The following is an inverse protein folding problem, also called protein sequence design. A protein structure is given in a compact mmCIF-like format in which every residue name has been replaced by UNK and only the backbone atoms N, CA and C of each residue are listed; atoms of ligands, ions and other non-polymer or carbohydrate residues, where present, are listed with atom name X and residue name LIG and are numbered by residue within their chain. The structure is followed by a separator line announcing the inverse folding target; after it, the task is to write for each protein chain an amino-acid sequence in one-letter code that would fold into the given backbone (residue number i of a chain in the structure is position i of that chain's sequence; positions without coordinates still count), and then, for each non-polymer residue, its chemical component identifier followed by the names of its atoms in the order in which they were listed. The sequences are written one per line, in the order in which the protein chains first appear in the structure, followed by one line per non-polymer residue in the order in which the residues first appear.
data_IF_469714990214
#
_entry.id   IF_469714990214
#
_cell.length_a   1.000
_cell.length_b   1.000
_cell.length_c   1.000
_cell.angle_alpha   90.00
_cell.angle_beta   90.00
_cell.angle_gamma   90.00
#
_symmetry.space_group_name_H-M   'P 1'
#
loop_
_entity.id
_entity.type
_entity.pdbx_description
1 polymer ?
#
# COMPACT_ATOMS: atom_id res chain seq x y z
N UNK A 1 -60.47 0.93 -4.07
CA UNK A 1 -61.37 2.06 -4.10
C UNK A 1 -60.42 3.32 -4.57
N UNK A 2 -60.54 3.66 -5.89
CA UNK A 2 -61.10 4.32 -6.73
C UNK A 2 -60.10 5.96 -6.73
N UNK A 3 -59.82 5.82 -7.81
CA UNK A 3 -60.09 6.24 -9.92
C UNK A 3 -59.10 7.11 -10.28
N UNK A 4 -59.02 6.39 -11.39
CA UNK A 4 -58.76 6.47 -12.59
C UNK A 4 -59.43 7.79 -13.68
N UNK A 5 -58.63 8.77 -13.24
CA UNK A 5 -58.88 9.69 -14.62
C UNK A 5 -57.98 10.86 -15.92
N UNK A 6 -57.52 9.92 -16.70
CA UNK A 6 -58.31 10.34 -18.61
C UNK A 6 -57.67 11.53 -19.04
N UNK A 7 -56.99 11.48 -20.10
CA UNK A 7 -56.71 12.38 -21.13
C UNK A 7 -57.39 12.86 -21.69
N UNK A 8 -57.80 14.25 -22.46
CA UNK A 8 -58.07 14.02 -23.63
C UNK A 8 -56.80 15.12 -25.00
N UNK A 9 -56.74 14.56 -25.82
CA UNK A 9 -56.18 14.60 -27.35
C UNK A 9 -56.43 15.91 -27.83
N UNK A 10 -56.05 16.46 -28.74
CA UNK A 10 -56.65 17.14 -29.47
C UNK A 10 -54.85 18.30 -30.09
N UNK A 11 -54.92 18.05 -31.51
CA UNK A 11 -54.78 18.08 -32.85
C UNK A 11 -54.45 19.40 -33.08
N UNK A 12 -54.01 19.71 -34.34
CA UNK A 12 -53.56 20.46 -35.20
C UNK A 12 -53.61 21.78 -35.36
N UNK A 13 -52.53 22.85 -35.60
CA UNK A 13 -52.61 23.33 -37.11
C UNK A 13 -51.18 24.42 -36.80
N UNK A 14 -50.53 23.77 -38.08
CA UNK A 14 -49.95 24.90 -38.95
C UNK A 14 -49.71 26.36 -39.00
N UNK A 15 -50.01 27.13 -39.30
CA UNK A 15 -49.33 27.84 -40.26
C UNK A 15 -47.56 28.49 -40.52
N UNK A 16 -47.43 28.54 -42.04
CA UNK A 16 -45.99 29.21 -42.47
C UNK A 16 -45.94 30.58 -42.40
N UNK A 17 -45.16 31.03 -41.74
CA UNK A 17 -43.79 32.44 -41.75
C UNK A 17 -42.52 31.85 -42.18
N UNK A 18 -42.48 32.95 -43.37
CA UNK A 18 -40.85 32.83 -43.52
C UNK A 18 -40.19 33.52 -42.26
N UNK A 19 -39.13 33.89 -42.02
CA UNK A 19 -38.11 34.79 -41.12
C UNK A 19 -36.83 34.20 -41.45
N UNK A 20 -36.18 35.24 -42.21
CA UNK A 20 -35.00 36.12 -42.33
C UNK A 20 -33.78 35.38 -41.31
N UNK A 21 -33.04 34.89 -42.12
CA UNK A 21 -31.50 34.09 -41.83
C UNK A 21 -31.18 35.52 -40.71
N UNK A 22 -31.24 35.79 -39.83
CA UNK A 22 -30.26 36.57 -38.58
C UNK A 22 -28.39 36.01 -38.54
N UNK A 23 -27.54 36.63 -39.36
CA UNK A 23 -25.90 35.85 -39.07
C UNK A 23 -25.52 36.19 -37.61
N UNK A 24 -25.38 34.85 -37.19
CA UNK A 24 -25.19 34.79 -36.08
C UNK A 24 -23.27 35.31 -35.76
N UNK A 25 -22.96 36.33 -35.05
CA UNK A 25 -21.80 37.00 -34.94
C UNK A 25 -20.94 35.43 -34.57
N UNK A 26 -19.24 35.73 -35.35
CA UNK A 26 -18.36 34.55 -35.48
C UNK A 26 -17.44 35.05 -33.94
N UNK A 27 -17.72 35.25 -33.00
CA UNK A 27 -16.83 35.31 -31.74
C UNK A 27 -16.36 33.69 -31.68
N UNK A 28 -15.24 33.17 -32.75
CA UNK A 28 -13.80 32.32 -31.79
C UNK A 28 -13.24 33.26 -31.04
N UNK A 29 -13.27 33.74 -29.62
CA UNK A 29 -12.28 33.31 -28.68
C UNK A 29 -10.89 32.30 -29.02
N UNK A 30 -9.59 33.17 -29.02
CA UNK A 30 -8.59 32.15 -28.87
C UNK A 30 -8.69 31.23 -28.08
N UNK A 31 -8.91 29.97 -28.56
CA UNK A 31 -8.20 29.11 -27.28
C UNK A 31 -7.12 29.15 -27.13
N UNK A 32 -6.53 28.95 -25.93
CA UNK A 32 -5.29 29.38 -25.11
C UNK A 32 -4.47 28.14 -25.83
N UNK A 33 -3.41 27.94 -26.29
CA UNK A 33 -2.93 26.67 -26.41
C UNK A 33 -2.41 26.19 -25.41
N UNK A 34 -2.69 25.37 -24.77
CA UNK A 34 -2.39 24.31 -23.87
C UNK A 34 -1.16 23.72 -24.01
N UNK A 35 0.04 24.13 -22.67
CA UNK A 35 1.26 23.66 -22.92
C UNK A 35 1.16 21.73 -22.80
N UNK A 36 0.75 21.00 -23.77
CA UNK A 36 0.90 19.67 -23.43
C UNK A 36 2.77 19.14 -23.10
N UNK A 37 3.58 19.76 -22.77
CA UNK A 37 5.11 19.56 -22.85
C UNK A 37 5.57 18.71 -21.74
N UNK A 38 4.88 19.22 -20.39
CA UNK A 38 5.26 18.09 -18.89
C UNK A 38 4.10 17.08 -19.29
N UNK A 39 3.36 16.51 -19.84
CA UNK A 39 2.68 15.73 -20.24
C UNK A 39 2.97 14.50 -21.29
N UNK A 40 3.60 15.10 -22.13
CA UNK A 40 4.72 13.95 -23.64
C UNK A 40 5.85 14.04 -22.52
N UNK A 41 6.61 14.79 -21.78
CA UNK A 41 7.88 14.06 -21.24
C UNK A 41 7.81 12.81 -20.61
N UNK A 42 6.41 13.08 -19.41
CA UNK A 42 5.98 11.85 -18.38
C UNK A 42 5.88 10.69 -19.81
N UNK A 43 4.84 10.81 -20.44
CA UNK A 43 4.80 10.13 -21.61
C UNK A 43 5.74 9.38 -22.19
N UNK A 44 7.13 10.13 -22.14
CA UNK A 44 8.10 9.58 -22.89
C UNK A 44 8.60 9.03 -21.76
N UNK A 45 8.99 9.29 -20.28
CA UNK A 45 9.81 8.72 -19.53
C UNK A 45 8.84 7.38 -18.78
N UNK A 46 7.40 7.05 -18.94
CA UNK A 46 6.85 5.93 -18.86
C UNK A 46 6.87 5.42 -19.96
N UNK A 47 7.13 5.50 -21.30
CA UNK A 47 7.20 4.38 -22.57
C UNK A 47 8.94 4.01 -22.23
N UNK A 48 10.06 4.69 -21.42
CA UNK A 48 11.67 4.20 -21.28
C UNK A 48 11.38 3.38 -20.15
N UNK A 49 10.64 3.85 -19.43
CA UNK A 49 10.88 3.07 -17.59
C UNK A 49 9.75 1.27 -18.07
N UNK A 50 8.95 1.14 -18.95
CA UNK A 50 8.48 0.27 -19.50
C UNK A 50 8.85 -0.59 -20.80
N UNK A 51 9.81 -0.11 -21.00
CA UNK A 51 11.15 -0.68 -22.19
C UNK A 51 12.51 -1.20 -21.26
N UNK A 52 12.80 -0.67 -20.25
CA UNK A 52 13.36 -1.32 -19.07
C UNK A 52 12.90 -2.16 -18.27
N UNK A 53 11.81 -2.35 -17.65
CA UNK A 53 10.94 -3.16 -17.16
C UNK A 53 10.65 -4.88 -17.88
N UNK A 54 10.60 -4.47 -19.68
CA UNK A 54 10.89 -5.58 -20.24
C UNK A 54 11.96 -6.58 -20.17
N UNK A 55 12.94 -5.46 -20.14
CA UNK A 55 14.33 -5.89 -20.38
C UNK A 55 14.86 -6.70 -19.08
N UNK A 56 14.64 -6.15 -17.91
CA UNK A 56 14.45 -6.52 -16.61
C UNK A 56 14.11 -8.11 -16.13
N UNK A 57 12.71 -8.42 -16.97
CA UNK A 57 12.23 -9.43 -16.83
C UNK A 57 12.86 -10.79 -17.56
N UNK A 58 13.51 -10.37 -18.26
CA UNK A 58 14.40 -11.32 -19.08
C UNK A 58 15.48 -11.70 -18.40
N UNK A 59 16.53 -10.62 -17.18
CA UNK A 59 16.97 -10.65 -17.02
C UNK A 59 17.26 -11.30 -15.09
N UNK A 60 16.07 -10.82 -13.99
CA UNK A 60 15.80 -11.46 -13.59
C UNK A 60 15.90 -13.13 -13.59
N UNK A 61 15.59 -14.10 -14.93
CA UNK A 61 15.82 -15.33 -15.14
C UNK A 61 17.29 -15.67 -14.47
N UNK A 62 17.95 -15.10 -14.82
CA UNK A 62 19.78 -15.16 -14.62
C UNK A 62 20.33 -14.52 -13.42
N UNK A 63 19.55 -13.98 -12.49
CA UNK A 63 19.73 -13.83 -11.40
C UNK A 63 20.67 -12.61 -11.32
N UNK A 64 20.48 -11.47 -12.21
CA UNK A 64 21.45 -10.36 -12.21
C UNK A 64 20.46 -9.42 -11.64
N UNK A 65 21.01 -8.41 -11.02
CA UNK A 65 20.21 -7.02 -10.36
C UNK A 65 20.78 -5.84 -11.27
N UNK A 66 19.56 -5.53 -11.76
CA UNK A 66 19.46 -4.20 -12.46
C UNK A 66 18.74 -3.03 -11.89
N UNK A 67 19.92 -1.68 -11.90
CA UNK A 67 19.29 -0.45 -11.76
C UNK A 67 19.08 0.42 -12.38
N UNK A 68 18.22 1.54 -12.49
CA UNK A 68 18.08 2.40 -13.16
C UNK A 68 18.98 3.74 -12.80
N UNK A 69 19.87 3.97 -12.00
CA UNK A 69 20.75 4.57 -11.32
C UNK A 69 22.23 3.96 -10.86
N UNK A 70 22.43 3.14 -11.79
CA UNK A 70 23.82 1.98 -11.84
C UNK A 70 23.64 2.04 -10.17
N UNK A 71 23.26 2.03 -9.07
CA UNK A 71 23.20 1.35 -7.94
C UNK A 71 22.87 -0.25 -7.60
N UNK A 72 24.05 -0.57 -6.88
CA UNK A 72 23.78 -2.35 -6.49
C UNK A 72 23.24 -2.20 -4.78
N UNK A 73 21.73 -2.65 -4.29
CA UNK A 73 21.74 -2.69 -3.13
C UNK A 73 22.55 -3.70 -2.45
N UNK A 74 23.22 -3.45 -0.99
CA UNK A 74 23.29 -4.13 -0.44
C UNK A 74 22.82 -4.99 0.21
N UNK A 75 22.25 -6.69 0.09
CA UNK A 75 20.91 -7.04 0.54
C UNK A 75 21.54 -8.36 1.68
N UNK A 76 22.78 -8.40 1.73
CA UNK A 76 23.50 -8.87 3.21
C UNK A 76 22.16 -7.73 4.84
N UNK A 77 22.48 -6.89 4.38
CA UNK A 77 22.36 -5.73 5.46
C UNK A 77 20.69 -5.35 5.44
N UNK A 78 20.36 -5.09 4.06
CA UNK A 78 19.38 -4.11 4.01
C UNK A 78 18.41 -4.92 3.30
N UNK A 79 17.14 -4.48 3.69
CA UNK A 79 16.19 -5.15 3.29
C UNK A 79 15.38 -4.71 2.24
N UNK A 80 15.49 -2.78 2.82
CA UNK A 80 14.95 -2.13 1.81
C UNK A 80 15.94 -1.36 1.21
N UNK A 81 16.12 -0.72 0.03
CA UNK A 81 17.10 0.26 -0.14
C UNK A 81 16.08 0.96 -1.41
N UNK A 82 15.90 2.45 -1.02
CA UNK A 82 15.30 3.64 -1.77
C UNK A 82 16.84 4.31 -2.01
N UNK A 83 16.70 5.00 -3.79
CA UNK A 83 17.57 5.73 -4.68
C UNK A 83 17.56 6.52 -5.42
N UNK A 84 16.79 7.94 -4.96
CA UNK A 84 16.14 8.83 -5.57
C UNK A 84 14.95 8.62 -6.19
N UNK A 85 14.08 8.21 -5.09
CA UNK A 85 12.53 7.98 -5.39
C UNK A 85 11.96 8.69 -5.48
N UNK A 86 10.82 9.22 -6.59
CA UNK A 86 9.78 10.19 -6.72
C UNK A 86 8.87 9.35 -7.12
N UNK A 87 7.45 10.09 -6.74
CA UNK A 87 6.14 9.67 -7.32
C UNK A 87 5.30 10.52 -7.28
N UNK A 88 4.61 11.18 -8.59
CA UNK A 88 3.79 11.88 -9.25
C UNK A 88 2.68 11.20 -9.62
N UNK A 89 0.99 11.81 -9.21
CA UNK A 89 -0.22 11.13 -9.69
C UNK A 89 0.06 12.67 -10.74
N UNK A 90 -1.10 12.15 -11.52
CA UNK A 90 -1.62 12.70 -12.81
C UNK A 90 -2.95 12.54 -13.15
N UNK A 91 -3.09 13.40 -12.79
CA UNK A 91 -4.97 13.64 -12.47
C UNK A 91 -5.29 14.69 -13.95
N UNK A 92 -5.40 14.39 -14.57
CA UNK A 92 -6.30 15.11 -15.90
C UNK A 92 -4.63 15.77 -16.89
N UNK A 93 -4.54 17.40 -16.72
CA UNK A 93 -3.22 17.56 -16.91
C UNK A 93 -2.59 18.14 -15.76
N UNK A 94 -3.44 18.14 -14.67
CA UNK A 94 -2.05 18.51 -13.29
C UNK A 94 -1.77 16.74 -12.94
N UNK A 95 0.17 17.79 -12.55
CA UNK A 95 0.60 16.96 -11.95
C UNK A 95 0.93 16.71 -10.22
N UNK A 96 0.66 16.08 -9.30
CA UNK A 96 1.20 16.18 -8.14
C UNK A 96 1.99 15.70 -7.33
N UNK A 97 3.35 15.89 -7.02
CA UNK A 97 4.51 15.60 -6.69
C UNK A 97 4.15 15.17 -5.38
N UNK A 98 4.26 13.41 -5.02
CA UNK A 98 3.96 12.90 -3.61
C UNK A 98 5.63 12.46 -3.60
N UNK A 99 6.08 11.71 -3.32
CA UNK A 99 7.38 11.54 -2.81
C UNK A 99 8.46 12.60 -4.32
N UNK A 100 9.84 13.36 -3.08
CA UNK A 100 10.26 14.53 -3.95
C UNK A 100 11.71 13.76 -4.41
N UNK A 101 12.44 12.46 -4.20
CA UNK A 101 13.23 12.05 -4.23
C UNK A 101 13.96 10.94 -2.96
N UNK A 102 13.71 10.43 -2.06
CA UNK A 102 13.91 9.93 -1.70
C UNK A 102 15.09 8.80 -1.66
N UNK A 103 15.78 9.21 -0.48
CA UNK A 103 16.76 8.27 -0.11
C UNK A 103 16.63 7.66 1.31
N UNK A 104 16.34 5.70 0.96
CA UNK A 104 16.53 4.95 2.18
C UNK A 104 16.79 3.74 2.30
N UNK A 105 17.34 3.52 3.66
CA UNK A 105 18.05 2.33 3.73
C UNK A 105 17.49 1.59 5.00
N UNK A 106 16.66 0.26 4.92
CA UNK A 106 16.03 -0.25 5.92
C UNK A 106 16.93 -2.07 6.08
N UNK A 107 17.03 -1.93 7.51
CA UNK A 107 18.00 -2.99 7.92
C UNK A 107 16.88 -4.62 8.15
N UNK A 108 17.57 -5.25 8.01
CA UNK A 108 16.79 -6.79 8.07
C UNK A 108 16.20 -7.17 9.27
N UNK A 109 15.16 -7.50 9.94
CA UNK A 109 14.46 -7.85 10.86
C UNK A 109 14.04 -7.07 11.89
N UNK A 110 14.11 -5.26 11.60
CA UNK A 110 14.25 -4.50 12.31
C UNK A 110 12.59 -4.42 12.37
N UNK A 111 11.79 -3.72 13.57
CA UNK A 111 10.63 -3.25 13.74
C UNK A 111 10.58 -1.56 13.27
N UNK A 112 10.06 -1.67 12.05
CA UNK A 112 10.15 0.11 11.39
C UNK A 112 8.97 0.99 12.02
N UNK A 113 8.80 2.01 12.57
CA UNK A 113 7.71 2.91 12.06
C UNK A 113 7.59 4.08 11.76
N UNK A 114 6.96 4.43 10.36
CA UNK A 114 7.00 5.67 9.30
C UNK A 114 6.04 6.63 10.23
N UNK A 115 6.08 7.88 10.87
CA UNK A 115 5.59 8.76 10.84
C UNK A 115 5.79 10.06 10.13
N UNK A 116 4.63 10.80 9.94
CA UNK A 116 4.34 11.98 9.90
C UNK A 116 2.70 12.86 9.82
N UNK A 117 2.90 13.91 9.35
CA UNK A 117 1.34 14.27 9.60
C UNK A 117 0.75 13.69 8.47
N UNK A 118 -0.86 14.28 7.89
CA UNK A 118 -2.04 13.42 6.84
C UNK A 118 -1.20 14.26 5.79
N UNK A 119 -1.43 13.46 4.63
CA UNK A 119 -0.69 14.22 2.88
C UNK A 119 0.99 13.60 3.28
N UNK A 120 1.52 14.08 4.20
CA UNK A 120 3.39 13.86 3.92
C UNK A 120 3.87 12.95 2.90
N UNK A 121 3.02 11.80 2.65
CA UNK A 121 3.34 10.62 1.66
C UNK A 121 3.64 9.21 2.30
N UNK A 122 3.03 9.13 3.73
CA UNK A 122 3.45 8.10 4.00
C UNK A 122 2.66 6.95 3.46
N UNK A 123 1.78 6.64 3.43
CA UNK A 123 0.61 5.54 2.25
C UNK A 123 1.25 5.65 1.23
N UNK A 124 1.77 6.51 0.63
CA UNK A 124 2.64 6.46 -0.98
C UNK A 124 4.07 5.64 0.10
N UNK A 125 4.80 5.88 0.26
CA UNK A 125 5.86 5.42 0.10
C UNK A 125 5.77 3.86 0.64
N UNK A 126 4.45 3.68 1.68
CA UNK A 126 4.02 2.47 1.80
C UNK A 126 3.53 1.54 0.60
N UNK A 127 3.03 2.06 0.03
CA UNK A 127 2.54 1.27 -1.34
C UNK A 127 4.04 1.27 -2.25
N UNK A 128 4.46 2.01 -2.42
CA UNK A 128 5.49 1.49 -3.38
C UNK A 128 6.57 0.80 -3.12
N UNK A 129 6.84 0.71 -1.60
CA UNK A 129 7.93 -0.25 -0.89
C UNK A 129 7.52 -1.69 -0.99
N UNK A 130 6.04 -2.02 -0.70
CA UNK A 130 5.46 -2.79 -0.81
C UNK A 130 4.91 -3.40 -2.18
N UNK A 131 5.19 -2.78 -3.31
CA UNK A 131 5.28 -2.83 -4.30
C UNK A 131 3.08 -3.28 -5.29
N UNK A 132 2.67 -2.12 -4.43
CA UNK A 132 1.01 -1.91 -4.52
C UNK A 132 1.23 -1.07 -5.52
N UNK A 133 2.35 0.19 -5.43
CA UNK A 133 2.19 1.04 -6.47
C UNK A 133 3.97 1.05 -6.79
N UNK A 134 3.59 2.13 -8.08
CA UNK A 134 5.24 1.98 -9.22
C UNK A 134 5.28 3.19 -9.10
N UNK A 135 6.74 3.54 -8.46
CA UNK A 135 7.02 5.15 -8.80
C UNK A 135 7.20 5.87 -9.97
N UNK A 136 7.39 7.16 -9.83
CA UNK A 136 7.60 7.82 -11.51
C UNK A 136 9.47 7.70 -11.48
N UNK A 137 10.15 7.81 -10.78
CA UNK A 137 11.34 7.12 -11.01
C UNK A 137 12.42 7.12 -9.74
N UNK A 138 13.38 6.77 -10.33
CA UNK A 138 14.17 6.22 -9.23
C UNK A 138 14.07 4.43 -9.06
N UNK A 139 14.87 4.34 -8.18
CA UNK A 139 14.99 2.37 -7.55
C UNK A 139 14.40 1.95 -6.34
N UNK A 140 14.12 1.33 -6.61
CA UNK A 140 13.02 0.73 -5.65
C UNK A 140 13.50 -0.84 -5.07
N UNK A 141 15.17 -0.78 -4.62
CA UNK A 141 14.97 -2.26 -4.24
C UNK A 141 14.72 -3.12 -2.72
N UNK A 142 13.89 -4.28 -2.93
CA UNK A 142 13.41 -4.41 -1.35
C UNK A 142 13.47 -6.25 -2.05
N UNK A 143 14.23 -7.11 -0.88
CA UNK A 143 15.28 -8.15 -0.87
C UNK A 143 15.38 -8.55 -1.91
N UNK A 144 16.55 -7.78 -2.67
CA UNK A 144 17.47 -7.79 -3.47
C UNK A 144 16.49 -7.77 -5.13
N UNK A 145 14.81 -7.58 -5.40
CA UNK A 145 14.47 -6.92 -6.38
C UNK A 145 14.07 -5.28 -6.37
N UNK A 146 14.78 -5.19 -7.91
CA UNK A 146 14.45 -3.92 -7.90
C UNK A 146 13.19 -3.51 -8.61
N UNK A 147 11.66 -3.31 -7.58
CA UNK A 147 10.19 -3.04 -7.95
C UNK A 147 10.51 -2.24 -9.35
N UNK A 148 10.85 -0.98 -9.28
CA UNK A 148 10.88 -0.40 -10.33
C UNK A 148 10.76 -0.65 -12.05
N UNK A 149 11.42 -2.06 -11.56
CA UNK A 149 11.48 -2.43 -13.34
C UNK A 149 10.53 -4.00 -13.33
N UNK A 150 9.68 -3.89 -12.54
CA UNK A 150 9.29 -5.53 -12.54
C UNK A 150 7.53 -5.07 -13.11
N UNK A 151 7.56 -5.83 -13.76
CA UNK A 151 5.46 -5.64 -14.35
C UNK A 151 5.46 -5.91 -13.63
N UNK A 152 3.57 -5.96 -13.76
CA UNK A 152 1.99 -5.87 -12.86
C UNK A 152 2.40 -7.53 -12.08
N UNK A 153 2.59 -8.40 -13.49
CA UNK A 153 2.47 -9.54 -12.91
C UNK A 153 3.53 -10.07 -12.13
N UNK A 154 4.38 -9.38 -12.06
CA UNK A 154 5.61 -9.71 -11.33
C UNK A 154 5.88 -9.37 -10.26
N UNK A 155 5.41 -8.32 -10.04
CA UNK A 155 4.47 -7.26 -8.86
C UNK A 155 4.01 -8.10 -7.47
N UNK A 156 3.05 -8.80 -8.72
CA UNK A 156 1.91 -9.59 -8.00
C UNK A 156 2.58 -11.08 -7.26
N UNK A 157 3.32 -11.69 -8.18
CA UNK A 157 3.92 -13.00 -7.69
C UNK A 157 4.96 -12.62 -6.29
N UNK A 158 6.02 -10.79 -6.44
CA UNK A 158 6.56 -10.40 -5.53
C UNK A 158 5.39 -10.48 -4.25
N UNK A 159 4.64 -9.61 -3.95
CA UNK A 159 3.77 -9.59 -3.44
C UNK A 159 2.99 -10.91 -2.41
N UNK A 160 2.74 -11.72 -3.73
CA UNK A 160 2.33 -12.93 -3.16
C UNK A 160 3.39 -13.29 -2.11
N UNK A 161 4.56 -13.62 -2.89
CA UNK A 161 5.95 -14.55 -1.97
C UNK A 161 6.26 -13.89 -1.08
N UNK A 162 6.52 -12.92 -1.09
CA UNK A 162 7.66 -11.96 0.13
C UNK A 162 6.66 -11.20 0.92
N UNK A 163 5.62 -10.69 0.81
CA UNK A 163 4.76 -9.66 1.48
C UNK A 163 3.55 -10.17 2.17
N UNK A 164 3.64 -10.07 3.71
CA UNK A 164 2.17 -9.80 4.26
C UNK A 164 1.83 -8.19 4.80
N UNK A 165 0.27 -8.00 4.61
CA UNK A 165 -0.47 -6.87 4.39
C UNK A 165 -1.25 -6.51 5.34
N UNK A 166 -1.21 -5.89 6.57
CA UNK A 166 -2.43 -5.32 7.25
C UNK A 166 -2.54 -4.59 7.15
N UNK A 167 -4.21 -4.00 6.74
CA UNK A 167 -4.62 -2.84 6.68
C UNK A 167 -5.77 -2.70 8.18
N UNK A 168 -5.81 -1.01 7.95
CA UNK A 168 -6.56 -0.68 9.42
C UNK A 168 -8.25 -1.07 8.80
N UNK A 169 -8.92 -1.39 7.69
CA UNK A 169 -9.73 -2.24 7.81
C UNK A 169 -9.48 -3.42 7.71
N UNK A 170 -9.54 -4.62 8.29
CA UNK A 170 -9.35 -5.82 8.46
C UNK A 170 -9.36 -6.68 7.09
N UNK A 171 -10.53 -6.13 6.09
CA UNK A 171 -10.55 -6.89 4.94
C UNK A 171 -10.64 -8.24 5.05
N UNK A 172 -11.67 -9.04 5.71
CA UNK A 172 -11.74 -10.11 6.40
C UNK A 172 -12.96 -10.74 5.08
N UNK A 173 -12.80 -12.14 4.71
CA UNK A 173 -13.75 -12.82 3.45
C UNK A 173 -14.74 -12.96 4.68
N UNK A 174 -15.85 -12.78 4.51
CA UNK A 174 -17.11 -12.52 5.52
C UNK A 174 -17.58 -13.93 5.49
N UNK A 175 -17.62 -14.85 4.62
CA UNK A 175 -18.12 -16.18 4.76
C UNK A 175 -17.30 -17.03 5.04
N UNK A 176 -16.20 -16.61 5.71
CA UNK A 176 -15.06 -18.08 5.93
C UNK A 176 -14.63 -17.39 7.21
N UNK A 177 -14.38 -18.97 7.69
CA UNK A 177 -13.80 -18.58 9.29
C UNK A 177 -12.82 -17.76 9.79
N UNK A 178 -12.17 -17.74 10.92
CA UNK A 178 -10.95 -17.10 10.99
C UNK A 178 -10.03 -18.04 10.60
N UNK A 179 -10.25 -19.45 10.79
CA UNK A 179 -9.08 -20.55 9.88
C UNK A 179 -9.09 -20.20 8.70
N UNK A 180 -10.20 -20.31 8.19
CA UNK A 180 -9.60 -20.20 6.37
C UNK A 180 -9.76 -18.81 5.96
N UNK A 181 -9.90 -18.16 6.44
CA UNK A 181 -8.93 -16.85 6.35
C UNK A 181 -7.60 -16.61 6.16
N UNK A 182 -7.00 -17.11 7.12
CA UNK A 182 -5.64 -17.83 7.41
C UNK A 182 -5.58 -18.61 6.02
N UNK A 183 -5.88 -19.68 6.52
CA UNK A 183 -5.46 -21.09 5.29
C UNK A 183 -5.82 -20.01 3.70
N UNK A 184 -6.56 -18.91 3.41
CA UNK A 184 -5.98 -17.68 2.30
C UNK A 184 -5.28 -17.44 1.88
N UNK A 185 -4.44 -17.27 3.40
CA UNK A 185 -2.68 -16.37 2.80
C UNK A 185 -2.00 -17.91 2.47
N UNK A 186 -2.39 -18.52 3.70
CA UNK A 186 -1.00 -20.26 3.33
C UNK A 186 -1.45 -20.76 2.07
N UNK A 187 -2.77 -20.50 1.51
CA UNK A 187 -2.32 -20.84 0.25
C UNK A 187 -2.00 -20.30 -1.34
N UNK A 188 -1.82 -18.83 -0.85
CA UNK A 188 -1.38 -17.89 -2.33
C UNK A 188 0.27 -18.00 -1.88
N UNK A 189 0.92 -18.02 -0.96
CA UNK A 189 2.19 -18.67 -0.73
C UNK A 189 2.61 -19.33 -1.17
N UNK A 190 3.71 -19.60 -2.34
CA UNK A 190 4.61 -20.64 -2.70
C UNK A 190 5.96 -21.10 -2.22
N UNK A 191 6.33 -20.28 -1.05
CA UNK A 191 6.89 -20.54 0.43
C UNK A 191 6.72 -22.31 0.83
N UNK A 192 6.99 -22.94 0.35
CA UNK A 192 6.46 -24.47 1.26
C UNK A 192 7.29 -24.80 2.32
N UNK A 193 8.38 -24.28 2.78
CA UNK A 193 9.09 -23.88 3.75
C UNK A 193 8.97 -23.51 4.82
N UNK A 194 7.56 -23.69 5.72
CA UNK A 194 6.77 -22.50 6.49
C UNK A 194 7.32 -23.25 8.18
N UNK A 195 7.99 -21.38 8.33
CA UNK A 195 8.59 -22.10 9.84
C UNK A 195 7.57 -21.99 10.93
N UNK A 196 6.05 -21.27 10.36
CA UNK A 196 4.49 -21.95 11.58
C UNK A 196 3.47 -22.11 10.63
N UNK A 197 2.85 -23.03 11.72
CA UNK A 197 1.51 -23.84 11.03
C UNK A 197 0.59 -23.02 11.42
N UNK A 198 -0.57 -23.16 11.01
CA UNK A 198 -1.81 -22.18 10.79
C UNK A 198 -2.29 -22.44 12.50
N UNK A 199 -1.81 -23.10 13.56
CA UNK A 199 -2.04 -23.65 14.78
C UNK A 199 -0.70 -22.80 15.16
N UNK A 200 0.35 -22.57 14.88
CA UNK A 200 1.29 -21.74 15.81
C UNK A 200 0.88 -20.47 15.79
N UNK A 201 0.38 -19.49 14.59
CA UNK A 201 -0.24 -18.76 14.34
C UNK A 201 -1.20 -18.07 15.23
N UNK A 202 -2.49 -19.11 15.26
CA UNK A 202 -3.41 -18.91 15.98
C UNK A 202 -2.58 -18.54 17.77
N UNK A 203 -1.88 -19.71 18.50
CA UNK A 203 -1.04 -19.52 19.46
C UNK A 203 -1.24 -18.33 19.66
N UNK A 204 -0.08 -17.54 18.58
CA UNK A 204 1.07 -17.14 18.98
C UNK A 204 -0.45 -15.64 19.22
N UNK A 205 -1.36 -15.21 18.36
CA UNK A 205 -2.21 -13.66 18.17
C UNK A 205 -3.53 -14.41 19.20
N UNK A 206 -3.46 -15.33 20.57
CA UNK A 206 -4.17 -15.77 20.95
C UNK A 206 -5.69 -15.84 20.93
N UNK A 207 -5.83 -16.80 19.59
CA UNK A 207 -7.03 -16.87 18.81
C UNK A 207 -7.71 -18.29 18.57
N UNK A 208 -6.57 -19.35 19.48
CA UNK A 208 -7.38 -20.18 19.19
C UNK A 208 -8.94 -21.01 18.98
N UNK A 209 -9.30 -20.46 20.65
CA UNK A 209 -10.61 -20.94 20.72
C UNK A 209 -11.89 -20.44 19.49
N UNK A 210 -10.97 -19.32 18.89
CA UNK A 210 -12.15 -18.30 17.76
C UNK A 210 -11.91 -18.94 16.47
N UNK A 211 -10.95 -19.96 16.10
CA UNK A 211 -10.57 -20.06 14.94
C UNK A 211 -12.03 -20.71 13.60
N UNK A 212 -12.86 -21.20 14.33
CA UNK A 212 -13.83 -21.60 13.83
C UNK A 212 -15.35 -20.88 13.80
N UNK A 213 -14.50 -19.23 14.45
CA UNK A 213 -16.04 -18.23 14.20
C UNK A 213 -15.49 -17.73 12.71
N UNK A 214 -17.30 -17.15 12.37
CA UNK A 214 -16.69 -16.02 11.16
C UNK A 214 -16.67 -14.54 11.64
N UNK A 215 -16.41 -13.74 10.68
CA UNK A 215 -15.87 -12.11 10.76
C UNK A 215 -16.85 -11.43 11.86
N UNK A 216 -18.44 -11.74 11.65
CA UNK A 216 -19.49 -11.05 12.09
C UNK A 216 -19.85 -11.45 13.49
N UNK A 217 -19.12 -12.48 14.11
CA UNK A 217 -19.21 -13.19 15.44
C UNK A 217 -17.79 -12.46 16.26
N UNK A 218 -17.15 -11.91 15.59
CA UNK A 218 -15.81 -11.57 16.11
C UNK A 218 -15.69 -9.91 16.44
N UNK A 219 -15.20 -9.00 17.60
CA UNK A 219 -15.53 -8.32 18.09
C UNK A 219 -13.70 -7.45 17.13
N UNK A 220 -13.94 -5.99 16.86
CA UNK A 220 -12.64 -5.43 15.98
C UNK A 220 -11.65 -6.11 16.11
N UNK A 221 -11.06 -5.74 17.35
CA UNK A 221 -9.79 -6.31 17.68
C UNK A 221 -9.53 -7.73 17.38
N UNK A 222 -10.51 -8.52 17.72
CA UNK A 222 -10.21 -10.33 17.15
C UNK A 222 -10.25 -10.11 15.22
N UNK A 223 -11.19 -9.34 14.78
CA UNK A 223 -11.03 -9.23 13.35
C UNK A 223 -9.87 -9.05 13.00
N UNK A 224 -9.28 -7.68 13.45
CA UNK A 224 -7.79 -7.27 13.27
C UNK A 224 -6.81 -8.72 13.43
N UNK A 225 -6.88 -9.41 14.78
CA UNK A 225 -6.11 -10.12 15.00
C UNK A 225 -5.98 -11.38 13.61
N UNK A 226 -6.92 -11.98 13.45
CA UNK A 226 -7.06 -12.61 12.16
C UNK A 226 -6.92 -11.89 10.61
N UNK A 227 -6.98 -10.92 10.68
CA UNK A 227 -6.13 -10.19 9.12
C UNK A 227 -4.35 -10.47 9.71
N UNK A 228 -4.11 -10.61 10.53
CA UNK A 228 -2.77 -10.22 10.98
C UNK A 228 -2.05 -11.93 11.01
N UNK A 229 -2.77 -13.10 11.35
CA UNK A 229 -2.75 -14.07 11.09
C UNK A 229 -3.24 -14.46 9.35
N UNK A 230 -3.87 -14.05 9.01
CA UNK A 230 -3.75 -14.56 7.73
C UNK A 230 -2.58 -13.82 6.40
N UNK A 231 -1.97 -12.57 7.01
CA UNK A 231 -0.61 -12.08 6.49
C UNK A 231 0.28 -12.96 7.13
N UNK A 232 0.11 -13.49 8.22
CA UNK A 232 1.39 -14.51 8.71
C UNK A 232 1.80 -16.31 8.50
N UNK A 233 0.48 -15.95 7.58
CA UNK A 233 0.20 -17.70 7.05
C UNK A 233 0.83 -17.64 5.47
N UNK A 234 1.04 -16.60 4.91
CA UNK A 234 2.15 -16.65 3.72
C UNK A 234 3.68 -16.74 4.25
N UNK A 235 3.62 -16.92 5.45
CA UNK A 235 5.23 -16.56 5.63
C UNK A 235 6.19 -15.46 5.31
N UNK A 236 6.06 -14.30 5.61
CA UNK A 236 6.24 -13.20 4.46
C UNK A 236 8.03 -12.65 5.43
N UNK A 237 8.49 -12.34 4.19
CA UNK A 237 9.76 -11.74 4.72
C UNK A 237 9.93 -10.46 5.30
N UNK A 238 8.78 -9.54 5.05
CA UNK A 238 8.00 -8.24 5.59
C UNK A 238 7.15 -8.20 5.45
N UNK A 239 6.45 -7.88 6.77
CA UNK A 239 4.74 -7.53 7.23
C UNK A 239 4.48 -6.18 7.02
N UNK A 240 3.96 -5.43 6.43
CA UNK A 240 3.54 -4.11 6.17
C UNK A 240 2.28 -3.94 7.03
N UNK A 241 2.19 -2.58 7.62
CA UNK A 241 0.85 -2.03 8.51
C UNK A 241 0.42 -1.12 8.11
N UNK A 242 -0.43 -0.69 7.24
CA UNK A 242 -1.22 0.75 7.10
C UNK A 242 -2.10 0.69 8.37
N UNK A 243 -1.59 2.00 9.42
CA UNK A 243 -2.58 2.07 10.92
C UNK A 243 -2.97 0.88 10.85
N UNK A 244 -2.10 -0.22 11.59
CA UNK A 244 -2.71 -1.58 12.13
C UNK A 244 -3.60 -1.09 13.17
N UNK A 245 -3.85 -0.40 13.93
CA UNK A 245 -4.53 0.55 15.29
C UNK A 245 -5.32 0.85 15.38
N UNK A 246 -5.26 1.33 14.03
CA UNK A 246 -6.07 2.75 14.15
C UNK A 246 -7.72 2.84 14.30
N UNK A 247 -8.48 1.70 13.93
CA UNK A 247 -9.74 1.15 14.62
C UNK A 247 -10.07 0.34 15.93
N UNK A 248 -8.81 0.81 16.58
CA UNK A 248 -8.42 0.12 17.73
C UNK A 248 -9.16 0.85 18.48
N UNK A 249 -9.41 0.39 20.36
CA UNK A 249 -9.11 1.23 21.23
C UNK A 249 -7.84 0.43 22.14
N UNK A 250 -7.44 1.30 22.92
CA UNK A 250 -6.11 1.19 23.84
C UNK A 250 -5.99 0.04 23.83
N UNK A 251 -6.68 -1.36 24.41
CA UNK A 251 -6.58 -2.48 25.03
C UNK A 251 -5.99 -2.91 23.95
N UNK A 252 -7.09 -3.30 22.77
CA UNK A 252 -7.10 -3.74 21.48
C UNK A 252 -5.66 -3.16 20.59
N UNK A 253 -5.60 -2.14 21.14
CA UNK A 253 -4.48 -1.78 19.69
C UNK A 253 -3.22 -2.10 20.76
N UNK A 254 -3.45 -2.28 22.07
CA UNK A 254 -1.82 -2.61 22.79
C UNK A 254 -1.58 -3.93 22.23
N UNK A 255 -2.69 -4.72 22.83
CA UNK A 255 -2.39 -6.09 21.88
C UNK A 255 -1.89 -6.52 20.88
N UNK A 256 -2.55 -5.96 19.98
CA UNK A 256 -1.94 -6.08 18.37
C UNK A 256 -0.71 -5.70 18.34
N UNK A 257 -0.29 -4.19 19.06
CA UNK A 257 1.54 -4.63 19.02
C UNK A 257 2.14 -5.27 19.34
N UNK A 258 1.76 -5.99 20.64
CA UNK A 258 2.72 -7.13 20.77
C UNK A 258 2.57 -8.20 20.18
N UNK A 259 1.54 -8.28 19.44
CA UNK A 259 1.52 -9.66 18.66
C UNK A 259 2.79 -9.32 17.73
N UNK A 260 2.58 -8.21 16.72
CA UNK A 260 3.51 -7.46 15.76
C UNK A 260 4.95 -7.61 16.31
N UNK A 261 5.42 -7.22 17.31
CA UNK A 261 6.93 -7.53 18.36
C UNK A 261 6.60 -8.60 18.58
N UNK A 262 6.07 -9.53 18.90
CA UNK A 262 6.23 -10.46 19.06
C UNK A 262 6.49 -11.65 18.15
N UNK A 263 6.04 -11.50 16.67
CA UNK A 263 6.35 -12.19 15.90
C UNK A 263 7.56 -11.43 14.94
N UNK A 264 7.92 -10.51 15.01
CA UNK A 264 9.39 -9.90 14.45
C UNK A 264 10.53 -10.52 15.51
N UNK A 265 10.41 -9.82 16.90
CA UNK A 265 11.36 -11.32 17.87
C UNK A 265 11.60 -12.58 17.10
N UNK A 266 10.15 -13.01 17.19
CA UNK A 266 9.96 -14.60 16.88
C UNK A 266 11.05 -15.50 15.84
N UNK A 267 10.02 -14.79 14.67
CA UNK A 267 10.52 -15.21 13.30
C UNK A 267 11.56 -14.06 12.20
N UNK A 268 12.12 -12.98 13.03
CA UNK A 268 12.49 -11.98 12.36
C UNK A 268 12.36 -11.76 10.97
N UNK A 269 10.89 -11.53 11.08
CA UNK A 269 10.36 -10.93 9.88
C UNK A 269 10.73 -9.50 9.71
N UNK A 270 10.94 -8.82 8.91
CA UNK A 270 10.89 -6.89 9.19
C UNK A 270 9.23 -6.84 9.52
N UNK A 271 9.04 -5.59 10.49
CA UNK A 271 8.03 -5.34 10.61
C UNK A 271 7.60 -4.01 9.97
N UNK A 272 7.50 -2.89 9.21
CA UNK A 272 6.66 -1.91 8.80
C UNK A 272 5.85 -1.17 9.26
N UNK A 273 5.65 -0.22 10.05
CA UNK A 273 4.04 0.04 10.17
C UNK A 273 3.95 1.75 9.74
N UNK A 274 3.07 2.22 9.35
CA UNK A 274 2.71 3.13 9.52
C UNK A 274 1.84 3.58 10.02
N UNK A 275 1.75 4.93 10.98
CA UNK A 275 0.92 5.44 11.60
C UNK A 275 1.06 6.52 11.64
N UNK A 276 -0.04 7.34 12.42
CA UNK A 276 0.33 8.82 12.77
C UNK A 276 -0.11 8.85 14.34
N UNK A 277 0.24 8.36 15.12
CA UNK A 277 0.47 8.01 16.58
C UNK A 277 1.96 7.93 16.96
N UNK A 278 2.22 8.80 17.29
CA UNK A 278 3.64 9.26 17.65
C UNK A 278 4.26 8.46 18.83
N UNK A 279 3.35 7.80 19.62
CA UNK A 279 3.79 7.16 20.82
C UNK A 279 4.06 5.61 20.87
N UNK A 280 3.55 5.36 19.24
CA UNK A 280 4.26 3.82 18.94
C UNK A 280 5.38 3.58 17.90
N UNK A 281 6.07 4.94 18.02
CA UNK A 281 7.67 5.15 17.68
C UNK A 281 8.56 4.42 18.86
N UNK A 282 8.37 4.69 19.89
CA UNK A 282 9.02 4.12 21.21
C UNK A 282 9.47 2.53 21.12
N UNK A 283 8.16 1.35 20.19
CA UNK A 283 8.27 0.09 20.53
C UNK A 283 9.34 -0.13 19.27
N UNK A 284 9.81 1.14 18.26
CA UNK A 284 10.31 0.92 17.07
C UNK A 284 11.98 0.76 17.67
N UNK A 285 12.95 -0.21 16.42
CA UNK A 285 14.14 -0.17 16.54
C UNK A 285 14.60 1.12 15.65
N UNK A 286 13.30 1.27 14.64
CA UNK A 286 13.64 2.52 13.15
C UNK A 286 12.80 3.18 13.64
N UNK A 287 13.06 4.30 13.59
CA UNK A 287 11.84 5.55 13.42
C UNK A 287 12.01 6.31 12.32
N UNK A 288 10.87 6.44 10.80
CA UNK A 288 11.24 7.61 9.78
C UNK A 288 10.42 8.27 10.17
N UNK A 289 11.21 9.80 9.90
CA UNK A 289 10.02 10.58 10.24
C UNK A 289 9.56 11.38 8.30
N UNK A 290 8.43 11.05 8.02
CA UNK A 290 8.56 11.82 6.59
C UNK A 290 7.40 12.95 6.84
N UNK A 291 7.90 14.05 5.97
CA UNK A 291 7.34 15.28 5.57
C UNK A 291 7.40 15.81 4.62
N UNK A 292 5.96 16.31 4.06
CA UNK A 292 6.35 17.11 2.18
C UNK A 292 6.83 16.41 1.19
N UNK A 293 6.84 14.64 1.46
CA UNK A 293 7.26 13.62 0.43
C UNK A 293 8.96 13.56 0.44
N UNK A 294 8.93 14.27 1.66
CA UNK A 294 10.74 13.60 1.69
C UNK A 294 10.78 12.92 3.53
N UNK A 295 12.27 12.29 3.34
CA UNK A 295 12.78 12.04 4.66
C UNK A 295 13.32 13.08 5.17
N UNK A 296 12.27 13.58 6.61
CA UNK A 296 12.96 14.68 7.66
C UNK A 296 13.99 14.15 8.55
N UNK A 297 13.87 12.67 9.07
CA UNK A 297 14.61 12.21 10.21
C UNK A 297 14.55 10.93 10.38
N UNK A 298 15.43 10.34 10.34
CA UNK A 298 15.46 8.57 11.08
C UNK A 298 16.18 9.18 12.47
N UNK A 299 15.55 8.37 13.28
CA UNK A 299 16.35 7.52 14.40
C UNK A 299 16.11 5.87 14.91
N UNK A 300 17.23 6.08 15.19
CA UNK A 300 17.37 4.57 15.54
C UNK A 300 17.37 4.66 16.82
N UNK A 301 17.15 3.45 17.41
CA UNK A 301 16.19 2.97 18.85
C UNK A 301 16.97 1.82 19.38
N UNK A 302 18.13 1.73 20.54
CA UNK A 302 18.70 1.12 21.03
C UNK A 302 18.24 -0.03 21.96
N UNK A 303 17.25 0.66 22.65
CA UNK A 303 15.90 0.08 23.76
C UNK A 303 15.12 0.64 23.23
N UNK A 304 13.77 -0.19 22.53
CA UNK A 304 12.63 0.00 22.26
C UNK A 304 11.71 -0.75 23.41
N UNK A 305 10.47 0.61 23.77
CA UNK A 305 10.06 0.24 25.09
C UNK A 305 9.13 -1.32 25.01
N UNK A 306 8.53 -1.69 25.35
CA UNK A 306 7.31 -3.05 25.01
C UNK A 306 6.01 -1.77 25.10
N UNK A 307 5.30 -2.55 24.21
CA UNK A 307 3.60 -1.85 23.90
C UNK A 307 3.07 -1.44 25.33
N UNK A 308 3.19 -2.54 26.18
CA UNK A 308 2.70 -2.41 28.07
C UNK A 308 3.30 -0.91 28.67
N UNK A 309 4.41 -0.52 27.80
CA UNK A 309 4.70 0.75 28.40
C UNK A 309 4.69 1.83 27.50
N UNK A 310 3.88 2.03 26.42
CA UNK A 310 3.51 3.26 25.69
C UNK A 310 2.44 4.26 26.09
N UNK A 311 2.65 5.45 26.66
CA UNK A 311 1.38 6.23 26.48
C UNK A 311 0.54 6.30 25.46
N UNK A 312 -0.43 5.73 25.44
CA UNK A 312 -1.90 6.19 24.11
C UNK A 312 -2.30 7.05 24.18
N UNK A 313 -2.42 8.55 25.43
CA UNK A 313 -3.09 9.40 25.43
C UNK A 313 -2.19 10.66 24.14
#
# INVERSE_FOLDING_TARGET
MAEIKDVPSTDQTKPHGKEAKAKKPNDKEPKEKVDYTAVKEFKQKLKEQKKQTKLYSKWILKGEIISTTNSKPDTSKYVIELVNVKKSYITGEVETPVLKGINLKLEKGDFIVILGPSGSGKTTLLNIISGLDKVSSGDVFVIGYNLSLLKDVDLTKFRRDNVGFIFQQYNLLTNLTAKENAEVGENLSKNKNKDMTIKDIFETIGMEEQMNKYPHQMSGGQQQRVSIARALAKNPDILFGDEPTGALDEEMGRKVLEILVDVNKKYKTTVIIVTHNPNIADIANTVIYVRNGLIDQIKKNTHPKKPSEIDWS
#
